data_IF_047378409054
#
_entry.id   IF_047378409054
#
_cell.length_a   1.000
_cell.length_b   1.000
_cell.length_c   1.000
_cell.angle_alpha   90.00
_cell.angle_beta   90.00
_cell.angle_gamma   90.00
#
_symmetry.space_group_name_H-M   'P 1'
#
loop_
_entity.id
_entity.type
_entity.pdbx_description
1 polymer ?
#
# COMPACT_ATOMS: atom_id res chain seq x y z
N UNK A 1 -11.83 15.05 -33.55
CA UNK A 1 -11.45 14.46 -32.63
C UNK A 1 -13.04 15.15 -31.25
N UNK A 2 -13.17 14.49 -30.57
CA UNK A 2 -13.98 14.62 -29.74
C UNK A 2 -13.70 14.78 -28.83
N UNK A 3 -13.53 16.43 -28.13
CA UNK A 3 -12.81 16.65 -26.77
C UNK A 3 -13.24 16.22 -25.86
N UNK A 4 -12.95 15.68 -24.34
CA UNK A 4 -13.09 14.88 -23.09
C UNK A 4 -14.27 15.70 -22.57
N UNK A 5 -15.43 14.87 -22.47
CA UNK A 5 -16.14 15.26 -21.50
C UNK A 5 -16.23 15.69 -20.12
N UNK A 6 -16.72 16.78 -19.74
CA UNK A 6 -15.99 17.69 -18.47
C UNK A 6 -16.11 16.58 -17.33
N UNK A 7 -17.33 15.45 -17.20
CA UNK A 7 -16.79 14.53 -16.42
C UNK A 7 -15.88 13.98 -16.01
N UNK A 8 -15.52 13.33 -17.49
CA UNK A 8 -14.04 12.43 -17.16
C UNK A 8 -12.87 13.42 -16.77
N UNK A 9 -12.93 14.84 -17.29
CA UNK A 9 -11.92 16.14 -16.77
C UNK A 9 -11.78 16.12 -15.52
N UNK A 10 -12.97 16.66 -14.43
CA UNK A 10 -13.37 16.22 -13.35
C UNK A 10 -12.24 15.14 -12.79
N UNK A 11 -13.27 13.77 -12.95
CA UNK A 11 -12.10 12.53 -12.11
C UNK A 11 -10.99 12.33 -12.45
N UNK A 12 -10.47 12.96 -13.85
CA UNK A 12 -9.23 13.01 -13.71
C UNK A 12 -8.19 14.30 -12.86
N UNK A 13 -8.94 14.96 -12.87
CA UNK A 13 -8.01 15.81 -11.30
C UNK A 13 -8.45 15.41 -10.57
N UNK A 14 -9.71 14.74 -10.00
CA UNK A 14 -9.85 14.23 -9.14
C UNK A 14 -8.62 13.19 -8.37
N UNK A 15 -8.56 12.05 -9.14
CA UNK A 15 -7.05 11.34 -9.23
C UNK A 15 -5.93 11.60 -9.45
N UNK A 16 -5.87 13.14 -9.63
CA UNK A 16 -4.23 13.79 -10.42
C UNK A 16 -4.06 12.80 -11.59
N UNK A 17 -4.05 12.51 -12.37
CA UNK A 17 -3.84 12.85 -13.41
C UNK A 17 -3.78 14.07 -14.52
N UNK A 18 -2.58 14.05 -15.27
CA UNK A 18 -2.33 15.05 -15.82
C UNK A 18 -2.90 14.37 -17.48
N UNK A 19 -3.12 15.15 -18.34
CA UNK A 19 -3.95 15.21 -19.38
C UNK A 19 -3.84 16.31 -20.06
N UNK A 20 -3.99 16.88 -21.35
CA UNK A 20 -4.39 16.89 -22.30
C UNK A 20 -5.51 17.48 -23.01
N UNK A 21 -6.15 18.58 -22.56
CA UNK A 21 -7.88 17.91 -23.51
C UNK A 21 -7.92 18.15 -24.52
N UNK A 22 -6.97 19.13 -25.18
CA UNK A 22 -7.06 19.40 -26.87
C UNK A 22 -6.97 18.13 -27.54
N UNK A 23 -5.80 17.09 -27.29
CA UNK A 23 -5.29 16.26 -27.79
C UNK A 23 -5.72 14.47 -27.26
N UNK A 24 -6.57 14.59 -25.98
CA UNK A 24 -6.95 13.55 -25.56
C UNK A 24 -8.05 13.00 -26.01
N UNK A 25 -9.10 12.04 -26.26
CA UNK A 25 -10.09 11.73 -26.25
C UNK A 25 -11.02 11.06 -24.96
N UNK A 26 -12.36 11.31 -25.58
CA UNK A 26 -13.19 11.05 -24.29
C UNK A 26 -12.62 9.13 -23.81
N UNK A 27 -12.48 8.34 -25.01
CA UNK A 27 -12.22 7.01 -24.92
C UNK A 27 -10.08 6.79 -24.38
N UNK A 28 -9.80 7.29 -24.68
CA UNK A 28 -8.62 7.50 -24.11
C UNK A 28 -8.14 8.10 -22.87
N UNK A 29 -9.23 8.94 -22.29
CA UNK A 29 -9.01 9.41 -21.02
C UNK A 29 -9.76 8.45 -20.41
N UNK A 30 -11.36 7.70 -20.57
CA UNK A 30 -11.41 7.02 -20.02
C UNK A 30 -10.91 5.51 -19.64
N UNK A 31 -10.04 5.08 -20.54
CA UNK A 31 -8.90 4.56 -20.68
C UNK A 31 -7.49 4.35 -19.93
N UNK A 32 -7.22 5.61 -19.39
CA UNK A 32 -6.55 6.32 -18.83
C UNK A 32 -6.81 6.01 -17.34
N UNK A 33 -7.96 6.20 -16.89
CA UNK A 33 -9.03 6.38 -15.46
C UNK A 33 -8.64 5.26 -15.13
N UNK A 34 -9.54 4.23 -16.10
CA UNK A 34 -10.05 3.21 -15.58
C UNK A 34 -8.59 2.07 -15.36
N UNK A 35 -7.51 1.89 -15.72
CA UNK A 35 -5.92 1.81 -15.69
C UNK A 35 -5.29 2.41 -14.37
N UNK A 36 -5.57 3.64 -14.10
CA UNK A 36 -4.80 4.27 -12.85
C UNK A 36 -6.21 3.79 -11.65
N UNK A 37 -7.09 3.51 -11.49
CA UNK A 37 -8.04 3.13 -10.35
C UNK A 37 -7.54 1.34 -9.83
N UNK A 38 -7.34 0.71 -11.02
CA UNK A 38 -6.75 -0.27 -11.22
C UNK A 38 -5.34 -0.53 -10.59
N UNK A 39 -4.16 -0.09 -10.92
CA UNK A 39 -3.27 -0.13 -10.31
C UNK A 39 -3.50 0.52 -9.04
N UNK A 40 -3.60 1.68 -8.78
CA UNK A 40 -4.46 1.91 -7.09
C UNK A 40 -4.68 1.34 -6.41
N UNK A 41 -5.92 0.47 -7.30
CA UNK A 41 -6.49 -0.62 -5.83
C UNK A 41 -5.29 -1.77 -6.04
N UNK A 42 -4.67 -2.00 -6.64
CA UNK A 42 -4.25 -3.60 -6.67
C UNK A 42 -2.59 -2.97 -5.68
N UNK A 43 -2.52 -1.75 -6.13
CA UNK A 43 -0.94 -1.40 -5.28
C UNK A 43 -1.67 -1.42 -3.32
N UNK A 44 -2.45 -0.53 -3.22
CA UNK A 44 -3.02 -0.80 -1.88
C UNK A 44 -3.51 -2.50 -1.66
N UNK A 45 -4.23 -3.13 -1.87
CA UNK A 45 -4.41 -4.82 -1.59
C UNK A 45 -2.78 -5.19 -1.53
N UNK A 46 -1.69 -5.28 -2.06
CA UNK A 46 -0.47 -5.88 -1.75
C UNK A 46 0.33 -4.71 -0.67
N UNK A 47 -0.34 -3.75 -0.22
CA UNK A 47 0.52 -3.04 0.81
C UNK A 47 0.05 -3.52 2.44
N UNK A 48 -1.35 -3.75 2.22
CA UNK A 48 -2.41 -4.61 2.99
C UNK A 48 -2.28 -5.88 3.26
N UNK A 49 -1.61 -6.84 2.79
CA UNK A 49 -1.17 -7.93 2.31
C UNK A 49 0.27 -8.23 3.28
N UNK A 50 0.96 -7.30 2.71
CA UNK A 50 2.39 -7.14 3.30
C UNK A 50 2.08 -7.09 4.28
N UNK A 51 1.60 -5.76 5.09
CA UNK A 51 1.03 -5.34 6.55
C UNK A 51 0.66 -6.20 7.56
N UNK A 52 -0.01 -7.57 6.64
CA UNK A 52 -0.50 -8.48 8.00
C UNK A 52 0.39 -9.85 7.42
N UNK A 53 1.49 -9.54 6.75
CA UNK A 53 2.09 -11.01 6.53
C UNK A 53 2.96 -11.22 7.80
N UNK A 54 3.20 -11.04 8.65
CA UNK A 54 3.62 -11.42 10.19
C UNK A 54 2.86 -12.35 10.70
N UNK A 55 3.20 -13.25 11.14
CA UNK A 55 2.19 -14.43 12.04
C UNK A 55 1.71 -13.75 13.23
N UNK A 56 2.44 -12.60 14.06
CA UNK A 56 1.91 -11.77 14.47
C UNK A 56 0.92 -10.87 14.60
N UNK A 57 0.93 -10.22 13.52
CA UNK A 57 -0.45 -9.31 13.66
C UNK A 57 -1.60 -10.26 12.60
N UNK A 58 -1.17 -11.18 11.75
CA UNK A 58 -2.64 -12.29 11.74
C UNK A 58 -3.25 -13.17 13.05
N UNK A 59 -2.17 -13.22 13.83
CA UNK A 59 -3.05 -13.57 15.12
C UNK A 59 -3.68 -12.33 15.85
N UNK A 60 -3.09 -11.53 15.97
CA UNK A 60 -4.25 -10.22 16.46
C UNK A 60 -5.33 -9.75 15.69
N UNK A 61 -5.15 -9.84 14.31
CA UNK A 61 -6.63 -9.21 13.98
C UNK A 61 -7.45 -10.67 13.83
N UNK A 62 -7.39 -11.73 14.09
CA UNK A 62 -8.03 -13.22 14.41
C UNK A 62 -8.63 -12.95 15.44
N UNK A 63 -8.36 -12.38 16.68
CA UNK A 63 -8.14 -12.71 18.05
C UNK A 63 -7.78 -13.72 18.50
N UNK A 64 -6.97 -14.57 17.62
CA UNK A 64 -6.15 -15.39 18.48
C UNK A 64 -4.36 -15.03 19.39
N UNK A 65 -4.64 -13.87 19.65
CA UNK A 65 -3.41 -13.09 20.12
C UNK A 65 -3.71 -13.41 21.71
N UNK A 66 -2.78 -13.60 22.17
CA UNK A 66 -3.13 -13.91 23.96
C UNK A 66 -2.35 -12.55 24.31
N UNK A 67 -2.64 -12.12 25.81
CA UNK A 67 -1.73 -11.24 26.58
C UNK A 67 -0.54 -12.10 26.89
N UNK A 68 -0.16 -13.04 26.63
CA UNK A 68 0.95 -14.26 26.73
C UNK A 68 1.66 -13.98 25.53
N UNK A 69 1.01 -14.20 24.33
CA UNK A 69 1.73 -13.70 23.45
C UNK A 69 2.41 -11.77 23.19
N UNK A 70 1.85 -11.00 23.72
CA UNK A 70 1.86 -10.11 23.93
C UNK A 70 3.19 -9.58 24.62
N UNK A 71 3.38 -10.51 25.43
CA UNK A 71 4.86 -10.28 26.85
C UNK A 71 6.17 -11.41 26.20
N UNK A 72 5.73 -12.34 25.75
CA UNK A 72 6.51 -13.07 24.63
C UNK A 72 7.34 -11.78 23.85
N UNK A 73 6.90 -11.34 23.37
CA UNK A 73 6.82 -10.51 22.27
C UNK A 73 7.88 -9.34 22.87
N UNK A 74 7.44 -8.39 23.93
CA UNK A 74 8.13 -7.58 24.44
C UNK A 74 9.59 -8.13 24.79
N UNK A 75 9.55 -9.21 25.37
CA UNK A 75 10.85 -9.92 25.85
C UNK A 75 11.70 -10.44 24.61
N UNK A 76 10.89 -10.59 23.55
CA UNK A 76 11.98 -11.41 22.63
C UNK A 76 12.60 -9.83 22.07
N UNK A 77 11.74 -8.46 21.94
CA UNK A 77 12.11 -7.12 21.75
C UNK A 77 13.20 -6.30 22.45
N UNK A 78 12.96 -6.88 23.67
CA UNK A 78 14.10 -6.39 24.77
C UNK A 78 15.31 -7.33 24.83
N UNK A 79 15.21 -8.56 24.41
CA UNK A 79 16.57 -8.97 24.01
C UNK A 79 17.77 -8.87 23.02
N UNK A 80 16.58 -8.82 21.35
CA UNK A 80 17.28 -8.12 20.56
C UNK A 80 17.74 -6.65 20.94
N UNK A 81 17.35 -5.83 21.39
CA UNK A 81 17.88 -4.51 22.18
C UNK A 81 19.14 -4.79 23.26
N UNK A 82 19.23 -5.67 24.14
CA UNK A 82 20.53 -6.42 24.89
C UNK A 82 21.39 -7.14 24.21
N UNK A 83 21.17 -7.64 22.97
CA UNK A 83 22.44 -8.57 22.14
C UNK A 83 22.73 -7.60 20.66
N UNK A 84 22.14 -6.24 20.32
CA UNK A 84 22.27 -5.46 19.54
C UNK A 84 23.53 -4.33 19.61
N UNK A 85 24.20 -4.92 20.44
CA UNK A 85 25.74 -4.08 19.73
C UNK A 85 26.91 -4.84 19.54
N UNK A 86 26.95 -6.11 19.11
CA UNK A 86 27.71 -7.02 18.78
C UNK A 86 28.30 -6.53 16.90
N UNK A 87 28.89 -5.78 16.27
CA UNK A 87 29.49 -5.72 15.63
C UNK A 87 30.72 -6.80 15.52
N UNK A 88 30.24 -7.69 14.92
CA UNK A 88 31.31 -8.79 14.30
C UNK A 88 32.56 -7.77 13.57
N UNK A 89 33.42 -7.65 13.64
CA UNK A 89 34.28 -7.26 12.84
C UNK A 89 34.80 -8.47 12.26
N UNK A 90 34.93 -7.69 10.66
CA UNK A 90 35.67 -9.02 9.61
C UNK A 90 36.70 -9.81 9.78
N UNK A 91 36.88 -10.99 9.59
CA UNK A 91 37.98 -11.78 9.74
C UNK A 91 38.84 -11.28 8.81
#
# INVERSE_FOLDING_TARGET
MTEPSQDLIDRAREIGLSFDPTATSDDELRSAIATYERVYIEAMTEKAAADTDTPTERRKMLGCWTQRDEEEAKEAAARRRIFGSGRIPPA
#
